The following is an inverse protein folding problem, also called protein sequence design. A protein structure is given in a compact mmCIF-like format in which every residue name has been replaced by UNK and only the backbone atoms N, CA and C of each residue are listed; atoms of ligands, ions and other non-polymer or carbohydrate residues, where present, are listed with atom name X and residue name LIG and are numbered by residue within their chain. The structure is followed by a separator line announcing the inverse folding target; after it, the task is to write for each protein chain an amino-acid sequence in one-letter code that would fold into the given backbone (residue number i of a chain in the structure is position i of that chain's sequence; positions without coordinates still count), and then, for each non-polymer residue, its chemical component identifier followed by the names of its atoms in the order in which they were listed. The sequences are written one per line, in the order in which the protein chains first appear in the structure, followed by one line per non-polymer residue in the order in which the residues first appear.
data_IF_010738009494
#
_entry.id   IF_010738009494
#
_cell.length_a   1.000
_cell.length_b   1.000
_cell.length_c   1.000
_cell.angle_alpha   90.00
_cell.angle_beta   90.00
_cell.angle_gamma   90.00
#
_symmetry.space_group_name_H-M   'P 1'
#
loop_
_entity.id
_entity.type
_entity.pdbx_description
1 polymer ?
#
# COMPACT_ATOMS: atom_id res chain seq x y z
N UNK A 1 -8.39 -6.48 -3.85
CA UNK A 1 -7.25 -5.31 -3.91
C UNK A 1 -6.90 -4.97 -2.33
N UNK A 2 -7.82 -4.20 -1.60
CA UNK A 2 -7.47 -3.80 -0.12
C UNK A 2 -6.81 -5.46 0.87
N UNK A 3 -8.12 -6.67 0.33
CA UNK A 3 -7.25 -7.55 1.18
C UNK A 3 -6.04 -8.58 0.59
N UNK A 4 -6.00 -8.39 -0.31
CA UNK A 4 -4.02 -8.73 -0.64
C UNK A 4 -3.34 -7.62 -0.10
N UNK A 5 -3.40 -6.40 -0.07
CA UNK A 5 -2.54 -5.75 0.58
C UNK A 5 -2.70 -5.98 2.37
N UNK A 6 -3.80 -6.41 2.95
CA UNK A 6 -3.98 -6.60 4.18
C UNK A 6 -3.06 -7.63 4.55
N UNK A 7 -3.07 -8.61 3.91
CA UNK A 7 -2.77 -10.31 3.75
C UNK A 7 -1.21 -10.13 3.61
N UNK A 8 -0.10 -9.46 2.74
CA UNK A 8 1.04 -9.02 2.74
C UNK A 8 1.45 -8.09 3.76
N UNK A 9 0.60 -7.47 4.58
CA UNK A 9 1.45 -6.72 5.88
C UNK A 9 1.67 -7.82 6.63
N UNK A 10 0.11 -8.52 7.08
CA UNK A 10 0.20 -9.27 8.12
C UNK A 10 1.54 -10.16 7.92
N UNK A 11 1.84 -10.89 6.83
CA UNK A 11 2.77 -11.86 6.57
C UNK A 11 3.94 -11.66 7.01
N UNK A 12 4.54 -10.18 6.36
CA UNK A 12 5.57 -9.34 6.49
C UNK A 12 6.11 -8.94 8.46
N UNK A 13 4.87 -8.15 8.51
CA UNK A 13 5.28 -7.01 9.80
C UNK A 13 4.42 -8.17 10.95
N UNK A 14 4.05 -8.71 10.96
CA UNK A 14 2.92 -10.18 11.66
C UNK A 14 1.56 -8.95 12.00
N UNK A 15 1.48 -7.97 11.80
CA UNK A 15 0.70 -6.82 12.43
C UNK A 15 -0.55 -6.31 11.24
N UNK A 16 -1.69 -6.08 11.95
CA UNK A 16 -2.98 -5.72 11.15
C UNK A 16 -2.18 -4.27 10.55
N UNK A 17 -2.54 -4.06 9.32
CA UNK A 17 -2.34 -2.44 8.87
C UNK A 17 -3.75 -2.00 9.80
N UNK A 18 -2.88 -0.34 10.21
CA UNK A 18 -4.32 0.45 9.76
C UNK A 18 -5.03 0.74 8.28
N UNK A 19 -6.73 0.61 8.17
CA UNK A 19 -6.67 1.79 6.96
C UNK A 19 -6.76 2.95 6.96
N UNK A 20 -6.24 3.65 6.53
CA UNK A 20 -6.22 5.51 6.52
C UNK A 20 -7.42 5.65 5.29
N UNK A 21 -8.45 6.49 5.34
CA UNK A 21 -8.73 7.39 4.32
C UNK A 21 -7.56 8.59 4.10
N UNK A 22 -6.61 8.62 3.22
CA UNK A 22 -6.33 10.01 2.87
C UNK A 22 -7.28 10.83 2.41
N UNK A 23 -7.20 12.02 3.23
CA UNK A 23 -8.05 13.23 2.74
C UNK A 23 -7.15 14.40 1.65
N UNK A 24 -5.63 14.32 1.20
CA UNK A 24 -5.28 15.10 0.46
C UNK A 24 -5.46 14.52 -1.06
N UNK A 25 -5.14 15.25 -1.96
CA UNK A 25 -5.25 14.95 -3.33
C UNK A 25 -3.83 14.28 -3.83
N UNK A 26 -3.93 13.17 -4.64
CA UNK A 26 -3.17 12.53 -5.26
C UNK A 26 -3.53 11.77 -6.55
N UNK A 27 -2.47 11.02 -7.31
CA UNK A 27 -2.99 10.50 -8.62
C UNK A 27 -4.13 9.60 -8.22
N UNK A 28 -3.76 9.16 -7.52
CA UNK A 28 -4.85 8.07 -7.08
C UNK A 28 -6.26 8.25 -6.98
N UNK A 29 -6.75 9.98 -6.71
CA UNK A 29 -8.02 10.61 -6.94
C UNK A 29 -7.94 10.60 -8.15
N UNK A 30 -7.49 11.03 -9.23
CA UNK A 30 -7.29 11.23 -10.29
C UNK A 30 -7.79 9.73 -11.45
N UNK A 31 -6.78 8.95 -11.00
CA UNK A 31 -6.90 7.48 -11.71
C UNK A 31 -8.36 6.71 -11.23
N UNK A 32 -8.44 6.61 -10.23
CA UNK A 32 -9.97 6.44 -9.80
C UNK A 32 -11.10 6.76 -10.56
N UNK A 33 -11.13 8.02 -9.79
CA UNK A 33 -12.56 8.76 -10.60
C UNK A 33 -12.55 8.90 -12.23
N UNK A 34 -11.14 8.82 -13.01
CA UNK A 34 -11.24 8.51 -14.57
C UNK A 34 -11.78 7.15 -14.80
N UNK A 35 -10.57 6.33 -14.43
CA UNK A 35 -11.07 5.24 -14.98
C UNK A 35 -11.90 3.84 -14.02
N UNK A 36 -12.77 4.33 -13.15
CA UNK A 36 -13.44 3.67 -11.76
C UNK A 36 -13.08 2.66 -11.35
N UNK A 37 -11.77 2.08 -11.28
CA UNK A 37 -10.90 1.06 -10.91
C UNK A 37 -10.95 0.94 -9.47
N UNK A 38 -10.71 0.13 -8.55
CA UNK A 38 -10.15 0.23 -7.29
C UNK A 38 -8.98 0.73 -7.12
N UNK A 39 -8.46 1.62 -6.47
CA UNK A 39 -6.98 2.10 -6.31
C UNK A 39 -7.20 2.08 -4.48
N UNK A 40 -5.50 1.91 -3.73
CA UNK A 40 -4.85 1.91 -2.59
C UNK A 40 -3.77 2.53 -2.99
N UNK A 41 -2.90 3.33 -2.13
CA UNK A 41 -2.01 4.02 -2.01
C UNK A 41 -1.23 3.08 -0.57
N UNK A 42 -0.02 2.92 -0.67
CA UNK A 42 0.57 2.03 0.14
C UNK A 42 2.40 2.73 -0.16
N UNK A 43 2.83 3.18 1.35
CA UNK A 43 4.32 3.45 1.16
C UNK A 43 4.86 3.14 2.55
N UNK A 44 6.19 3.31 2.47
CA UNK A 44 7.25 3.06 4.16
C UNK A 44 7.18 4.64 4.30
N UNK A 45 7.61 4.94 5.18
CA UNK A 45 7.85 6.28 5.84
C UNK A 45 6.83 6.64 6.38
N UNK A 46 7.53 7.87 7.24
CA UNK A 46 6.21 9.35 7.99
C UNK A 46 5.52 10.31 6.75
N UNK A 47 4.33 10.20 6.19
CA UNK A 47 4.05 11.35 5.46
C UNK A 47 4.38 12.95 5.88
N UNK A 48 3.98 13.16 7.09
CA UNK A 48 4.54 14.14 7.87
C UNK A 48 6.08 14.46 7.58
N UNK A 49 7.21 14.20 7.30
CA UNK A 49 8.53 14.47 6.59
C UNK A 49 8.18 14.87 5.52
N UNK A 50 7.52 14.59 4.91
CA UNK A 50 7.19 15.00 3.15
C UNK A 50 7.56 16.13 2.84
N UNK A 51 8.56 16.85 2.12
CA UNK A 51 8.72 18.20 1.87
C UNK A 51 9.06 18.88 3.10
N UNK A 52 10.02 18.34 3.79
CA UNK A 52 11.00 18.45 4.84
C UNK A 52 12.10 18.54 4.54
N UNK A 53 13.53 19.72 4.98
CA UNK A 53 14.79 19.35 5.07
C UNK A 53 15.43 18.00 5.56
N UNK A 54 14.80 17.48 6.38
CA UNK A 54 15.20 15.93 6.74
C UNK A 54 14.40 15.03 5.96
N UNK A 55 13.82 14.98 5.04
CA UNK A 55 12.84 14.21 4.59
C UNK A 55 13.50 12.67 4.73
N UNK A 56 13.17 11.95 5.47
CA UNK A 56 13.92 10.61 5.66
C UNK A 56 12.73 9.29 5.69
N UNK A 57 13.56 8.11 5.16
CA UNK A 57 12.63 6.79 5.55
C UNK A 57 13.26 5.81 5.83
N UNK A 58 13.65 4.75 6.94
CA UNK A 58 13.85 3.60 7.29
C UNK A 58 14.48 2.82 6.36
N UNK A 59 16.01 2.19 6.18
CA UNK A 59 16.00 1.71 5.27
C UNK A 59 15.78 0.13 5.73
N UNK A 60 15.03 -0.32 6.69
CA UNK A 60 14.20 -1.58 7.33
C UNK A 60 13.27 -1.70 6.96
N UNK A 61 11.99 -0.30 7.10
CA UNK A 61 10.89 -0.45 6.27
C UNK A 61 10.83 -0.47 4.88
N UNK A 62 11.81 0.74 4.51
CA UNK A 62 11.90 0.40 2.60
C UNK A 62 12.07 -1.12 2.23
N UNK A 63 13.06 -1.77 2.79
CA UNK A 63 13.06 -3.21 2.40
C UNK A 63 12.20 -4.08 2.73
N UNK A 64 11.04 -4.07 3.76
CA UNK A 64 9.88 -4.69 4.06
C UNK A 64 8.89 -4.06 3.15
N UNK A 65 9.01 -2.70 2.94
CA UNK A 65 7.36 -2.57 1.65
C UNK A 65 7.78 -2.95 0.21
N UNK A 66 9.11 -2.97 0.22
CA UNK A 66 9.16 -3.98 -1.34
C UNK A 66 8.85 -5.70 -1.12
N UNK A 67 8.98 -5.91 0.17
CA UNK A 67 8.36 -7.54 0.06
C UNK A 67 6.78 -7.59 0.32
N UNK A 68 6.29 -6.51 1.31
CA UNK A 68 4.78 -6.04 1.15
C UNK A 68 4.11 -5.80 0.10
N UNK A 69 5.02 -5.55 -0.78
CA UNK A 69 4.56 -5.15 -2.36
C UNK A 69 4.62 -6.27 -3.44
N UNK A 70 5.59 -7.32 -3.11
CA UNK A 70 5.73 -8.69 -3.73
C UNK A 70 5.03 -9.49 -2.96
N UNK A 71 4.38 -10.10 -2.43
CA UNK A 71 3.40 -10.75 -1.41
C UNK A 71 2.29 -9.95 -2.24
N UNK A 72 1.89 -9.13 -2.00
CA UNK A 72 0.43 -8.02 -2.32
C UNK A 72 0.40 -8.47 -3.28
N UNK A 73 1.23 -8.64 -4.83
CA UNK A 73 0.78 -9.34 -5.87
C UNK A 73 0.20 -10.93 -6.49
N UNK A 74 1.23 -11.64 -5.35
CA UNK A 74 0.83 -13.01 -5.10
C UNK A 74 -0.36 -13.03 -4.45
N UNK A 75 -0.84 -12.42 -3.59
CA UNK A 75 -2.64 -12.64 -2.86
C UNK A 75 -3.43 -12.08 -3.84
N UNK A 76 -2.99 -10.99 -4.76
CA UNK A 76 -4.25 -10.31 -5.54
C UNK A 76 -4.23 -11.59 -6.60
N UNK A 77 -3.48 -12.33 -7.13
CA UNK A 77 -3.35 -13.08 -8.10
C UNK A 77 -4.56 -14.27 -7.74
N UNK A 78 -4.02 -14.62 -6.47
CA UNK A 78 -4.57 -16.04 -5.58
C UNK A 78 -6.30 -15.50 -5.55
N UNK A 79 -6.29 -14.27 -5.06
CA UNK A 79 -7.54 -14.06 -4.49
C UNK A 79 -8.36 -13.46 -6.15
N UNK A 80 -8.02 -13.06 -6.97
CA UNK A 80 -8.95 -13.11 -8.35
C UNK A 80 -9.00 -14.72 -8.76
N UNK A 81 -8.12 -15.27 -8.65
CA UNK A 81 -8.19 -16.64 -9.64
C UNK A 81 -9.48 -17.30 -8.41
N UNK A 82 -9.40 -17.26 -7.23
CA UNK A 82 -10.80 -17.86 -6.10
C UNK A 82 -12.03 -17.81 -6.84
N UNK A 83 -12.61 -16.04 -7.08
CA UNK A 83 -13.43 -15.45 -7.63
C UNK A 83 -14.41 -15.81 -8.85
N UNK A 84 -13.25 -16.33 -10.29
CA UNK A 84 -13.57 -16.86 -11.05
C UNK A 84 -14.30 -18.22 -10.68
#
# INVERSE_FOLDING_TARGET
LVRAITLSVLDVEKKRPMLIRKTGTGDMNVIGNQLKIPVVTYGPGDPHEAHTIDEKVSVDEFVKGIEILKKSLHHLKRLHDRTK
#
